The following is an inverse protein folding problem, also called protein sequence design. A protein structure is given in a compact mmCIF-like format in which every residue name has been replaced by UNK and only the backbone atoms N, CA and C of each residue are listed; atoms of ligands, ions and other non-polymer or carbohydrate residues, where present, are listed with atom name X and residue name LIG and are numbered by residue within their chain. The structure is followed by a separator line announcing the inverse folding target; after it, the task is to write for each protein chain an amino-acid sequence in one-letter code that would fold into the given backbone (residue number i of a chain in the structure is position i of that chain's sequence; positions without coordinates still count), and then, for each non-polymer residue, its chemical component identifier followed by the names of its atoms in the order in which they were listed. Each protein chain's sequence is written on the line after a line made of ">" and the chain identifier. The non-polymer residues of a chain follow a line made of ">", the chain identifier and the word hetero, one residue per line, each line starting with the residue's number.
data_IF_377091342288
#
_entry.id   IF_377091342288
#
_cell.length_a   1.000
_cell.length_b   1.000
_cell.length_c   1.000
_cell.angle_alpha   90.00
_cell.angle_beta   90.00
_cell.angle_gamma   90.00
#
_symmetry.space_group_name_H-M   'P 1'
#
loop_
_entity.id
_entity.type
_entity.pdbx_description
1 polymer ?
#
# COMPACT_ATOMS: atom_id res chain seq x y z
N UNK A 1 -2.22 -1.74 -38.13
CA UNK A 1 -2.24 -0.71 -36.90
C UNK A 1 -2.08 -1.77 -35.76
N UNK A 2 -1.38 -1.44 -34.97
CA UNK A 2 -0.85 -2.67 -33.62
C UNK A 2 -2.26 -2.09 -32.41
N UNK A 3 -2.71 -2.99 -32.12
CA UNK A 3 -3.42 -2.42 -30.94
C UNK A 3 -2.88 -2.12 -29.63
N UNK A 4 -2.93 -1.10 -29.27
CA UNK A 4 -2.50 -0.54 -27.86
C UNK A 4 -3.00 -1.43 -27.06
N UNK A 5 -2.55 -2.89 -26.36
CA UNK A 5 -2.39 -3.53 -25.13
C UNK A 5 -3.03 -2.10 -24.01
N UNK A 6 -4.05 -2.24 -24.01
CA UNK A 6 -4.24 -1.38 -22.68
C UNK A 6 -3.97 -1.99 -21.32
N UNK A 7 -3.13 -2.09 -20.78
CA UNK A 7 -2.78 -2.65 -19.44
C UNK A 7 -3.33 -2.05 -18.70
N UNK A 8 -4.27 -3.19 -18.27
CA UNK A 8 -5.15 -3.35 -17.17
C UNK A 8 -4.65 -2.93 -15.60
N UNK A 9 -5.34 -2.26 -15.09
CA UNK A 9 -5.18 -1.98 -13.59
C UNK A 9 -4.65 -3.09 -12.41
N UNK A 10 -4.09 -2.74 -12.05
CA UNK A 10 -3.44 -4.11 -10.87
C UNK A 10 -4.53 -4.15 -9.69
N UNK A 11 -4.57 -2.42 -9.31
CA UNK A 11 -5.90 -1.86 -8.50
C UNK A 11 -6.74 -1.05 -9.58
N UNK A 12 -8.29 -1.49 -9.58
CA UNK A 12 -9.18 -1.08 -9.89
C UNK A 12 -10.27 -0.75 -8.91
N UNK A 13 -10.96 0.81 -8.93
CA UNK A 13 -12.56 1.38 -7.67
C UNK A 13 -13.11 1.99 -9.03
N UNK A 14 -14.32 1.84 -9.13
CA UNK A 14 -15.20 2.09 -9.89
C UNK A 14 -16.57 2.93 -9.33
N UNK A 15 -16.71 4.01 -9.13
CA UNK A 15 -18.06 4.43 -8.59
C UNK A 15 -18.42 3.97 -7.33
N UNK A 16 -17.26 3.82 -6.39
CA UNK A 16 -17.82 2.58 -5.61
C UNK A 16 -18.07 3.27 -3.99
N UNK A 17 -19.58 3.19 -3.46
CA UNK A 17 -20.09 3.37 -2.45
C UNK A 17 -20.04 2.65 -1.07
N UNK A 18 -19.56 3.29 -0.38
CA UNK A 18 -20.33 2.36 1.10
C UNK A 18 -20.41 3.29 2.19
N UNK A 19 -21.20 2.61 3.13
CA UNK A 19 -22.19 3.54 4.43
C UNK A 19 -22.05 2.26 5.81
N UNK A 20 -21.59 2.44 6.69
CA UNK A 20 -21.58 1.92 8.06
C UNK A 20 -22.77 2.79 8.53
N UNK A 21 -23.89 1.56 8.43
CA UNK A 21 -25.12 2.22 8.67
C UNK A 21 -25.74 3.18 8.27
N UNK A 22 -26.12 4.57 8.64
CA UNK A 22 -26.12 5.82 8.10
C UNK A 22 -25.38 6.72 7.57
N UNK A 23 -24.17 6.51 8.21
CA UNK A 23 -22.62 7.42 8.18
C UNK A 23 -22.32 7.18 6.24
N UNK A 24 -22.31 7.91 5.06
CA UNK A 24 -21.68 7.48 4.24
C UNK A 24 -20.39 7.53 3.94
N UNK A 25 -19.29 6.77 3.78
CA UNK A 25 -18.04 6.62 3.65
C UNK A 25 -17.48 6.81 2.64
N UNK A 26 -17.68 5.92 1.47
CA UNK A 26 -16.77 6.18 0.38
C UNK A 26 -18.47 6.54 -0.50
N UNK A 27 -18.39 7.60 -1.38
CA UNK A 27 -19.41 8.22 -2.25
C UNK A 27 -19.05 8.64 -3.60
N UNK A 28 -19.23 7.81 -4.85
CA UNK A 28 -18.60 7.49 -5.71
C UNK A 28 -16.68 7.68 -6.05
N UNK A 29 -16.26 6.77 -5.14
CA UNK A 29 -14.82 6.58 -5.12
C UNK A 29 -13.98 5.76 -6.65
N UNK A 30 -13.49 6.74 -7.51
CA UNK A 30 -12.71 6.24 -8.59
C UNK A 30 -11.00 6.27 -8.45
N UNK A 31 -10.81 5.29 -8.97
CA UNK A 31 -8.96 5.00 -8.31
C UNK A 31 -8.36 3.99 -9.04
N UNK A 32 -7.17 4.10 -9.94
CA UNK A 32 -6.45 3.05 -10.68
C UNK A 32 -5.33 3.23 -10.08
N UNK A 33 -4.71 2.08 -10.04
CA UNK A 33 -3.06 1.83 -10.19
C UNK A 33 -2.53 0.82 -11.18
N UNK A 34 -1.72 1.06 -11.79
CA UNK A 34 -0.99 0.25 -12.62
C UNK A 34 0.29 -0.41 -12.00
N UNK A 35 0.61 -1.44 -12.87
CA UNK A 35 1.51 -2.17 -12.80
C UNK A 35 2.82 -1.61 -12.25
N UNK A 36 3.86 -1.35 -11.62
CA UNK A 36 5.20 -0.71 -11.54
C UNK A 36 4.55 0.83 -10.79
N UNK A 37 3.40 1.01 -10.33
CA UNK A 37 3.00 2.53 -10.04
C UNK A 37 3.06 2.50 -8.22
N UNK A 38 3.59 3.30 -8.02
CA UNK A 38 2.98 3.83 -6.53
C UNK A 38 2.32 4.77 -6.66
N UNK A 39 1.35 4.69 -6.12
CA UNK A 39 -0.25 5.44 -5.84
C UNK A 39 0.20 5.97 -4.46
N UNK A 40 0.18 7.51 -3.87
CA UNK A 40 -0.41 7.86 -2.58
C UNK A 40 -1.77 8.68 -2.71
N UNK A 41 -2.93 7.62 -1.43
CA UNK A 41 -3.61 8.19 -1.27
C UNK A 41 -4.27 9.04 -0.27
N UNK A 42 -3.86 10.09 -0.50
CA UNK A 42 -3.76 11.39 0.75
C UNK A 42 -5.24 11.57 1.34
N UNK A 43 -5.49 11.73 2.76
CA UNK A 43 -6.37 12.43 3.18
C UNK A 43 -6.38 12.34 4.57
N UNK A 44 -7.51 13.41 5.31
CA UNK A 44 -7.60 13.50 6.75
C UNK A 44 -8.57 12.64 7.03
N UNK A 45 -8.12 12.49 8.43
CA UNK A 45 -9.12 11.33 9.20
C UNK A 45 -10.41 11.67 9.16
N UNK A 46 -11.03 10.09 8.76
CA UNK A 46 -12.29 9.76 8.40
C UNK A 46 -12.58 9.86 6.67
N UNK A 47 -11.61 10.37 6.01
CA UNK A 47 -11.61 10.31 4.47
C UNK A 47 -11.80 9.21 3.62
N UNK A 48 -11.94 7.98 4.21
CA UNK A 48 -12.66 6.83 3.72
C UNK A 48 -11.31 5.89 3.63
N UNK A 49 -9.87 6.47 3.90
CA UNK A 49 -8.71 5.50 3.44
C UNK A 49 -8.29 4.49 4.48
N UNK A 50 -9.01 3.75 5.49
CA UNK A 50 -9.09 2.55 5.49
C UNK A 50 -10.01 1.80 5.22
N UNK A 51 -11.30 2.29 4.64
CA UNK A 51 -12.49 1.68 4.32
C UNK A 51 -11.84 1.54 2.56
N UNK A 52 -11.49 2.45 1.85
CA UNK A 52 -11.12 1.67 1.12
C UNK A 52 -9.73 0.43 1.07
N UNK A 53 -9.02 0.61 2.02
CA UNK A 53 -7.82 -0.53 2.37
C UNK A 53 -8.85 -1.83 2.41
N UNK A 54 -10.11 -1.98 3.59
CA UNK A 54 -10.97 -2.91 3.68
C UNK A 54 -11.54 -3.27 2.59
N UNK A 55 -12.21 -2.58 1.75
CA UNK A 55 -12.85 -3.28 0.52
C UNK A 55 -11.87 -3.57 -0.74
N UNK A 56 -10.57 -3.37 -0.54
CA UNK A 56 -9.28 -4.21 -1.53
C UNK A 56 -9.26 -5.45 -0.80
N UNK A 57 -9.21 -5.63 0.55
CA UNK A 57 -8.92 -6.69 1.09
C UNK A 57 -10.61 -7.58 1.21
N UNK A 58 -11.35 -7.02 0.42
CA UNK A 58 -12.50 -8.31 0.78
C UNK A 58 -13.32 -8.20 1.88
N UNK A 59 -13.24 -7.37 2.71
CA UNK A 59 -13.76 -6.87 4.29
C UNK A 59 -14.57 -6.28 4.09
N UNK A 60 -15.10 -5.92 3.48
CA UNK A 60 -16.10 -4.99 2.98
C UNK A 60 -17.07 -5.06 1.17
N UNK A 61 -18.43 -5.06 1.12
CA UNK A 61 -18.74 -4.98 -0.06
C UNK A 61 -19.18 -3.74 -0.64
N UNK A 62 -18.74 -3.02 -1.82
CA UNK A 62 -19.54 -1.62 -1.72
C UNK A 62 -21.27 -1.82 -2.08
N UNK A 63 -21.69 -0.71 -1.84
CA UNK A 63 -23.28 -0.88 -2.67
C UNK A 63 -23.76 -0.43 -3.40
N UNK A 64 -22.57 0.06 -4.12
CA UNK A 64 -22.53 0.52 -5.53
C UNK A 64 -21.06 0.34 -6.22
N UNK A 65 -21.17 0.32 -7.70
CA UNK A 65 -19.98 -0.08 -8.18
C UNK A 65 -18.88 -1.04 -8.12
N UNK A 66 -18.06 -0.77 -8.61
CA UNK A 66 -16.77 -2.11 -8.78
C UNK A 66 -15.70 -1.81 -7.87
N UNK A 67 -15.11 -2.83 -7.21
CA UNK A 67 -13.36 -3.34 -7.10
C UNK A 67 -13.06 -4.02 -7.37
N UNK A 68 -11.63 -3.96 -8.04
CA UNK A 68 -11.04 -5.46 -8.52
C UNK A 68 -9.33 -5.52 -8.02
N UNK A 69 -9.10 -6.15 -7.45
CA UNK A 69 -7.27 -6.40 -7.84
C UNK A 69 -6.91 -7.51 -8.85
N UNK A 70 -6.41 -7.18 -9.13
CA UNK A 70 -5.48 -8.02 -10.55
C UNK A 70 -6.81 -8.54 -11.43
N UNK A 71 -7.94 -8.05 -11.62
CA UNK A 71 -9.59 -8.54 -12.58
C UNK A 71 -10.25 -8.84 -11.71
N UNK A 72 -9.73 -9.56 -10.52
CA UNK A 72 -10.29 -10.35 -9.67
C UNK A 72 -10.89 -9.27 -8.36
N UNK A 73 -12.66 -9.61 -8.49
CA UNK A 73 -13.17 -9.10 -7.30
C UNK A 73 -12.99 -9.62 -5.86
N UNK A 74 -12.85 -8.50 -4.79
CA UNK A 74 -12.10 -9.04 -3.33
C UNK A 74 -13.21 -9.72 -2.59
N UNK A 75 -14.70 -9.69 -2.92
CA UNK A 75 -15.76 -10.15 -2.42
C UNK A 75 -16.27 -11.22 -3.41
N UNK A 76 -16.15 -11.50 -4.31
CA UNK A 76 -16.66 -12.77 -5.13
C UNK A 76 -15.59 -14.12 -4.79
N UNK A 77 -14.30 -13.35 -4.76
CA UNK A 77 -13.39 -14.33 -4.65
C UNK A 77 -11.94 -13.74 -3.73
N UNK A 78 -12.53 -13.95 -2.61
CA UNK A 78 -11.49 -13.42 -1.17
C UNK A 78 -10.34 -13.91 -1.29
N UNK A 79 -10.25 -15.20 -1.56
CA UNK A 79 -8.92 -16.32 -1.59
C UNK A 79 -7.83 -15.63 -2.29
N UNK A 80 -8.50 -15.62 -3.65
CA UNK A 80 -8.20 -15.34 -5.07
C UNK A 80 -7.35 -13.83 -4.88
N UNK A 81 -8.29 -13.24 -4.70
CA UNK A 81 -7.81 -11.68 -4.34
C UNK A 81 -6.55 -10.90 -3.46
N UNK A 82 -6.64 -11.85 -1.93
CA UNK A 82 -5.54 -11.76 -1.23
C UNK A 82 -4.16 -12.51 -1.75
N UNK A 83 -4.67 -13.94 -2.14
CA UNK A 83 -3.03 -14.27 -2.78
C UNK A 83 -3.09 -13.02 -4.09
N UNK A 84 -2.77 -12.42 -4.79
CA UNK A 84 -2.64 -11.69 -5.54
C UNK A 84 -1.97 -9.92 -4.79
N UNK A 85 -2.08 -9.98 -3.25
CA UNK A 85 -1.78 -8.54 -2.85
C UNK A 85 -0.80 -9.22 -1.22
N UNK A 86 0.23 -7.97 -0.87
CA UNK A 86 0.35 -8.15 0.38
C UNK A 86 -0.22 -6.62 1.20
N UNK A 87 -1.00 -6.86 2.13
CA UNK A 87 -1.01 -5.67 3.12
C UNK A 87 -0.33 -5.64 4.63
N UNK A 88 0.18 -4.03 4.77
CA UNK A 88 1.51 -3.60 5.63
C UNK A 88 0.08 -2.79 6.55
N UNK A 89 -0.50 -3.39 7.62
CA UNK A 89 -0.32 -1.95 8.36
C UNK A 89 0.36 -1.58 8.75
N UNK A 90 -0.61 -0.11 9.33
CA UNK A 90 0.23 1.20 10.31
C UNK A 90 1.16 0.31 11.29
N UNK A 91 0.35 -0.68 12.62
CA UNK A 91 1.25 -1.39 13.00
C UNK A 91 1.33 -2.83 12.89
N UNK A 92 2.09 -3.56 12.39
CA UNK A 92 2.68 -4.55 11.98
C UNK A 92 2.73 -5.01 13.31
N UNK A 93 1.69 -6.47 13.47
CA UNK A 93 2.14 -7.48 13.88
C UNK A 93 3.08 -8.25 13.65
N UNK A 94 4.18 -8.80 14.42
CA UNK A 94 4.82 -9.92 14.31
C UNK A 94 5.04 -11.08 15.81
N UNK A 95 5.22 -12.15 15.50
CA UNK A 95 5.08 -12.86 17.08
C UNK A 95 6.49 -12.49 17.51
N UNK A 96 6.36 -12.03 18.62
CA UNK A 96 7.33 -11.15 18.88
C UNK A 96 8.77 -12.23 19.85
N UNK A 97 8.31 -13.57 20.22
CA UNK A 97 9.15 -14.64 20.49
C UNK A 97 10.00 -15.69 19.24
N UNK A 98 9.23 -14.84 17.81
CA UNK A 98 10.05 -15.49 16.56
C UNK A 98 11.64 -14.27 16.49
N UNK A 99 11.87 -14.93 15.79
CA UNK A 99 13.05 -14.09 14.80
C UNK A 99 12.23 -13.50 13.50
N UNK A 100 12.99 -12.47 12.99
CA UNK A 100 12.93 -12.25 11.77
C UNK A 100 12.25 -12.95 10.46
N UNK A 101 13.75 -14.01 10.41
CA UNK A 101 13.44 -15.38 9.42
C UNK A 101 12.19 -16.44 10.31
N UNK A 102 12.17 -16.87 11.19
CA UNK A 102 10.84 -17.57 11.84
C UNK A 102 9.62 -16.89 11.35
N UNK A 103 9.24 -15.61 11.66
CA UNK A 103 8.02 -14.58 11.32
C UNK A 103 7.89 -14.62 9.72
N UNK A 104 8.72 -14.76 8.96
CA UNK A 104 8.56 -14.51 7.23
C UNK A 104 8.13 -15.67 6.88
N UNK A 105 9.16 -16.65 7.54
CA UNK A 105 8.78 -18.39 7.41
C UNK A 105 6.83 -18.37 7.89
N UNK A 106 6.66 -18.13 8.95
CA UNK A 106 5.55 -18.82 9.28
C UNK A 106 4.35 -18.03 8.32
N UNK A 107 4.51 -16.68 8.24
CA UNK A 107 3.58 -15.92 7.28
C UNK A 107 3.59 -16.14 6.01
N UNK A 108 4.74 -16.36 5.04
CA UNK A 108 4.52 -17.77 3.93
C UNK A 108 3.69 -19.00 4.32
N UNK A 109 4.11 -19.97 5.03
CA UNK A 109 3.28 -20.83 5.30
C UNK A 109 1.76 -20.75 5.48
N UNK A 110 1.41 -19.72 6.42
CA UNK A 110 -0.14 -19.32 6.61
C UNK A 110 -0.50 -18.67 5.06
N UNK A 111 -0.13 -18.09 4.57
CA UNK A 111 -0.74 -17.76 3.06
C UNK A 111 -0.26 -18.76 2.05
N UNK A 112 -0.26 -19.79 2.28
CA UNK A 112 -0.06 -20.99 1.47
C UNK A 112 0.57 -20.62 0.01
N UNK A 113 1.73 -20.14 0.19
CA UNK A 113 2.90 -19.72 -0.34
C UNK A 113 4.25 -21.15 -0.55
N UNK A 114 4.47 -21.76 -1.52
CA UNK A 114 5.22 -22.57 -1.35
C UNK A 114 6.26 -22.70 -0.39
N UNK A 115 6.52 -22.94 0.78
CA UNK A 115 7.07 -22.99 1.72
C UNK A 115 8.89 -22.82 1.77
N UNK A 116 8.83 -21.62 2.30
CA UNK A 116 10.26 -20.91 1.70
C UNK A 116 11.39 -21.59 1.89
N UNK A 117 11.87 -22.59 1.23
CA UNK A 117 13.33 -22.31 1.55
C UNK A 117 13.97 -20.90 1.92
N UNK A 118 15.17 -20.85 2.54
CA UNK A 118 15.89 -20.23 3.08
C UNK A 118 16.46 -19.34 1.49
N UNK A 119 16.13 -19.59 0.24
CA UNK A 119 16.57 -19.46 -0.69
C UNK A 119 15.62 -18.17 -0.83
N UNK A 120 14.55 -18.08 -0.71
CA UNK A 120 13.65 -17.08 -0.61
C UNK A 120 13.31 -15.75 0.16
N UNK A 121 13.32 -16.49 1.68
CA UNK A 121 13.53 -15.63 2.79
C UNK A 121 14.99 -14.20 2.88
N UNK A 122 15.85 -15.37 2.85
CA UNK A 122 17.30 -14.64 2.61
C UNK A 122 17.42 -13.25 2.14
N UNK A 123 17.33 -13.40 0.66
CA UNK A 123 16.96 -11.91 -0.79
C UNK A 123 16.13 -11.29 0.22
N UNK A 124 14.90 -11.69 0.36
CA UNK A 124 13.86 -10.89 0.99
C UNK A 124 14.45 -9.74 2.02
N UNK A 125 14.82 -10.56 2.99
CA UNK A 125 15.35 -10.10 3.94
C UNK A 125 16.46 -8.85 4.01
N UNK A 126 17.57 -9.16 2.93
CA UNK A 126 18.68 -8.41 2.49
C UNK A 126 18.24 -7.43 1.77
N UNK A 127 16.89 -7.69 0.90
CA UNK A 127 16.32 -6.57 -0.17
C UNK A 127 15.78 -5.40 0.75
N UNK A 128 15.85 -5.52 1.38
CA UNK A 128 14.88 -4.30 2.68
C UNK A 128 15.80 -3.75 3.64
N UNK A 129 17.03 -4.19 3.42
CA UNK A 129 18.20 -4.12 3.98
C UNK A 129 18.03 -3.65 5.66
N UNK A 130 17.31 -5.67 5.78
CA UNK A 130 18.05 -6.22 7.29
C UNK A 130 19.25 -6.31 7.64
N UNK A 131 20.11 -5.87 8.37
CA UNK A 131 21.44 -6.58 8.69
C UNK A 131 21.33 -8.47 9.26
N UNK A 132 21.88 -9.28 7.98
CA UNK A 132 21.95 -10.06 8.50
C UNK A 132 22.20 -10.44 10.34
N UNK A 133 23.20 -9.69 10.87
CA UNK A 133 23.00 -9.84 11.91
C UNK A 133 21.70 -10.11 12.97
N UNK A 134 20.86 -9.40 12.23
CA UNK A 134 19.35 -9.30 12.95
C UNK A 134 18.15 -10.50 12.72
N UNK A 135 18.61 -11.02 11.66
CA UNK A 135 17.65 -12.17 10.93
C UNK A 135 16.84 -13.43 11.88
N UNK A 136 18.15 -13.70 12.48
CA UNK A 136 17.69 -14.69 13.59
C UNK A 136 17.57 -14.09 15.20
N UNK A 137 17.85 -12.87 15.38
CA UNK A 137 17.17 -12.45 16.12
C UNK A 137 15.69 -12.36 16.96
N UNK A 138 15.44 -12.17 18.01
CA UNK A 138 13.52 -12.08 18.22
C UNK A 138 13.46 -10.70 17.95
N UNK A 139 12.13 -10.48 16.98
CA UNK A 139 11.75 -9.22 16.90
C UNK A 139 10.70 -8.73 18.30
N UNK A 140 10.56 -8.75 19.15
CA UNK A 140 10.23 -8.51 20.35
C UNK A 140 11.54 -7.03 20.94
N UNK A 141 12.63 -7.04 20.62
CA UNK A 141 13.45 -6.27 20.55
C UNK A 141 13.56 -5.33 19.19
N UNK A 142 12.37 -5.27 18.48
CA UNK A 142 13.10 -4.50 17.01
C UNK A 142 11.89 -3.19 17.25
N UNK A 143 13.17 -2.34 16.84
CA UNK A 143 12.43 -1.01 16.20
C UNK A 143 10.90 -0.85 15.37
N UNK A 144 10.01 0.06 15.14
CA UNK A 144 9.20 0.15 14.66
C UNK A 144 9.58 0.00 12.71
N UNK A 145 10.45 0.50 12.61
CA UNK A 145 11.15 0.57 11.36
C UNK A 145 12.02 -0.69 11.19
N UNK A 146 12.46 -1.54 11.77
CA UNK A 146 12.88 -3.05 11.41
C UNK A 146 11.61 -4.35 11.53
N UNK A 147 10.94 -4.11 12.35
CA UNK A 147 9.48 -4.18 11.90
C UNK A 147 8.96 -3.90 10.83
N UNK A 148 9.02 -3.03 10.29
CA UNK A 148 8.15 -2.76 9.14
C UNK A 148 9.05 -3.66 7.70
N UNK A 149 10.10 -3.51 7.95
CA UNK A 149 11.11 -4.23 6.86
C UNK A 149 11.30 -5.47 7.24
N UNK A 150 10.74 -6.19 7.82
CA UNK A 150 9.94 -7.71 8.09
C UNK A 150 8.85 -8.07 7.23
N UNK A 151 7.99 -6.93 7.73
CA UNK A 151 6.45 -7.62 6.87
C UNK A 151 6.69 -6.87 5.36
N UNK A 152 7.95 -5.76 4.85
CA UNK A 152 8.02 -5.75 3.41
C UNK A 152 8.97 -6.95 3.05
N UNK A 153 9.61 -7.66 3.98
CA UNK A 153 10.52 -8.58 3.05
C UNK A 153 9.51 -9.84 3.07
N UNK A 154 8.27 -10.21 3.67
CA UNK A 154 7.57 -10.76 3.52
C UNK A 154 6.54 -10.62 2.13
N UNK A 155 6.00 -9.41 2.10
CA UNK A 155 5.48 -9.02 1.02
C UNK A 155 5.99 -8.95 -0.19
N UNK A 156 7.73 -9.26 -0.18
CA UNK A 156 8.55 -9.34 -1.53
C UNK A 156 8.75 -10.93 -1.65
N UNK A 157 8.73 -11.54 -0.48
CA UNK A 157 8.71 -13.04 -0.65
C UNK A 157 8.04 -13.57 -1.20
N UNK A 158 6.92 -12.98 -1.28
CA UNK A 158 5.49 -13.70 -1.71
C UNK A 158 5.43 -13.52 -3.27
N UNK A 159 6.26 -12.47 -3.92
CA UNK A 159 6.33 -12.15 -5.08
C UNK A 159 4.71 -12.03 -5.59
N UNK A 160 4.08 -10.52 -4.62
CA UNK A 160 2.74 -10.26 -5.26
C UNK A 160 2.32 -9.27 -5.72
N UNK A 161 1.66 -9.35 -7.16
CA UNK A 161 1.63 -7.61 -7.76
C UNK A 161 1.10 -6.60 -7.20
N UNK A 162 0.87 -6.57 -5.93
CA UNK A 162 0.15 -5.14 -5.46
C UNK A 162 0.89 -5.42 -3.99
N UNK A 163 0.95 -4.20 -3.48
CA UNK A 163 1.36 -3.86 -2.13
C UNK A 163 0.32 -2.65 -1.73
N UNK A 164 -0.57 -2.99 -0.24
CA UNK A 164 -0.79 -2.45 0.15
C UNK A 164 -0.28 -1.48 1.45
N UNK A 165 -0.38 -0.26 1.56
CA UNK A 165 0.82 0.33 2.51
C UNK A 165 -0.14 1.09 3.72
N UNK A 166 -0.45 0.89 4.69
CA UNK A 166 -1.49 1.64 5.47
C UNK A 166 -0.45 2.87 6.50
N UNK A 167 -0.59 3.99 6.56
CA UNK A 167 0.62 5.36 6.97
C UNK A 167 1.75 4.04 7.19
N UNK A 168 2.76 3.90 6.29
CA UNK A 168 3.95 3.33 6.75
C UNK A 168 5.15 4.07 6.51
N UNK A 169 4.85 5.29 7.14
CA UNK A 169 6.05 5.90 7.14
C UNK A 169 5.90 6.35 9.03
N UNK A 170 4.71 6.81 9.21
CA UNK A 170 4.24 7.13 10.48
C UNK A 170 5.10 6.62 11.58
N UNK A 171 5.71 7.62 12.69
CA UNK A 171 6.78 7.30 13.36
C UNK A 171 7.83 6.66 12.96
N UNK A 172 8.54 6.88 11.85
CA UNK A 172 9.85 6.43 11.29
C UNK A 172 10.64 7.35 11.51
N UNK A 173 11.68 8.21 11.83
CA UNK A 173 12.80 8.38 12.15
C UNK A 173 13.67 8.87 10.41
N UNK A 174 13.45 10.02 9.88
CA UNK A 174 13.97 10.74 8.91
C UNK A 174 15.32 9.49 7.50
N UNK A 175 15.76 8.63 8.72
CA UNK A 175 16.63 7.81 7.78
C UNK A 175 15.97 6.72 7.08
N UNK A 176 15.25 6.16 8.64
CA UNK A 176 14.45 4.89 8.21
C UNK A 176 13.27 5.32 7.13
N UNK A 177 12.39 6.48 6.94
CA UNK A 177 11.80 7.22 6.08
C UNK A 177 12.73 7.07 4.47
N UNK A 178 13.70 7.22 4.26
CA UNK A 178 14.67 7.55 3.02
C UNK A 178 14.73 5.85 2.96
N UNK A 179 14.86 5.31 3.33
CA UNK A 179 15.64 3.46 3.76
C UNK A 179 13.95 2.78 3.23
N UNK A 180 12.78 3.23 3.81
CA UNK A 180 11.82 3.04 3.34
C UNK A 180 10.91 3.26 1.59
N UNK A 181 10.89 4.08 1.08
CA UNK A 181 11.10 5.17 -0.05
C UNK A 181 11.70 4.35 -1.10
N UNK A 182 13.26 3.56 -0.43
CA UNK A 182 14.22 2.87 -2.12
C UNK A 182 13.74 1.57 -2.06
N UNK A 183 12.99 1.23 -0.84
CA UNK A 183 12.15 0.09 -1.25
C UNK A 183 11.23 -0.04 -1.84
N UNK A 184 10.19 0.93 -1.42
CA UNK A 184 9.58 1.01 -2.52
C UNK A 184 9.36 1.23 -3.92
N UNK A 185 10.90 2.25 -4.37
CA UNK A 185 11.37 2.09 -5.43
C UNK A 185 11.98 0.78 -6.37
N UNK A 186 12.49 0.11 -5.07
CA UNK A 186 12.40 -1.33 -5.39
C UNK A 186 11.63 -2.45 -6.40
N UNK A 187 10.08 -1.98 -5.43
CA UNK A 187 9.30 -2.53 -5.74
C UNK A 187 8.42 -2.15 -6.92
N UNK A 188 8.49 -1.09 -7.29
CA UNK A 188 8.16 -0.30 -8.66
C UNK A 188 8.68 -0.74 -9.30
N UNK A 189 10.04 -0.83 -9.57
CA UNK A 189 11.00 -1.28 -10.38
C UNK A 189 10.63 -2.86 -11.10
N UNK A 190 10.03 -3.61 -10.02
CA UNK A 190 9.68 -5.22 -9.87
C UNK A 190 8.60 -4.90 -11.10
N UNK A 191 7.95 -4.08 -10.77
CA UNK A 191 6.61 -4.05 -11.57
C UNK A 191 5.43 -4.41 -10.19
N UNK A 192 5.70 -4.13 -9.40
CA UNK A 192 4.23 -4.02 -8.11
C UNK A 192 4.31 -2.89 -7.66
N UNK A 193 2.66 -2.85 -8.30
CA UNK A 193 1.45 -1.48 -7.83
C UNK A 193 1.72 -1.27 -6.43
N UNK A 194 2.21 -0.22 -6.21
CA UNK A 194 1.60 0.33 -4.88
C UNK A 194 0.71 0.85 -4.75
N UNK A 195 -0.02 0.97 -3.74
CA UNK A 195 -0.97 2.05 -3.04
C UNK A 195 -0.91 1.88 -1.74
N UNK A 196 -0.45 3.90 -1.31
CA UNK A 196 -0.37 4.01 0.15
C UNK A 196 -1.03 4.50 0.38
N UNK A 197 -2.24 4.72 1.78
CA UNK A 197 -2.82 5.56 2.37
C UNK A 197 -1.99 6.25 3.47
N UNK A 198 -2.05 7.29 3.30
CA UNK A 198 -1.44 8.12 4.38
C UNK A 198 -1.65 9.99 4.51
N UNK A 199 -1.46 10.53 5.89
CA UNK A 199 -1.77 11.83 5.66
C UNK A 199 -0.22 12.46 5.65
N UNK A 200 1.26 11.78 5.59
CA UNK A 200 2.33 12.40 5.37
C UNK A 200 2.71 12.65 3.89
N UNK A 201 2.19 14.16 3.42
CA UNK A 201 2.63 14.57 2.03
C UNK A 201 3.67 14.64 1.54
N UNK A 202 4.63 14.86 2.90
CA UNK A 202 6.06 15.19 2.57
C UNK A 202 6.78 13.35 1.82
N UNK A 203 6.38 12.49 2.84
CA UNK A 203 6.61 11.00 1.99
C UNK A 203 6.14 10.83 0.80
N UNK A 204 4.78 10.78 0.59
CA UNK A 204 3.69 10.63 -0.37
C UNK A 204 4.27 11.14 -1.90
N UNK A 205 5.33 13.06 -1.29
CA UNK A 205 5.86 13.51 -2.42
C UNK A 205 6.99 12.69 -3.15
N UNK A 206 7.85 12.28 -1.94
CA UNK A 206 9.24 11.77 -2.21
C UNK A 206 9.25 10.46 -3.08
N UNK A 207 8.23 9.97 -3.34
CA UNK A 207 8.27 8.11 -3.75
C UNK A 207 6.94 7.69 -5.09
N UNK A 208 5.66 8.73 -5.05
CA UNK A 208 4.46 8.75 -5.64
C UNK A 208 4.77 8.87 -6.94
N UNK A 209 4.32 8.34 -7.66
CA UNK A 209 4.15 8.18 -9.69
C UNK A 209 2.44 9.46 -9.22
N UNK A 210 1.57 9.44 -8.47
CA UNK A 210 0.39 9.87 -8.46
C UNK A 210 0.03 9.95 -7.13
N UNK A 211 -0.76 11.28 -6.93
CA UNK A 211 -1.16 11.33 -5.40
C UNK A 211 -2.61 12.12 -5.81
N UNK A 212 -3.78 11.15 -5.36
CA UNK A 212 -4.97 11.42 -5.04
C UNK A 212 -5.51 11.61 -3.61
N UNK A 213 -6.09 13.24 -3.84
CA UNK A 213 -6.80 13.80 -2.40
C UNK A 213 -8.09 13.42 -2.00
N UNK A 214 -8.39 12.68 -1.07
CA UNK A 214 -9.51 11.63 -0.73
C UNK A 214 -10.37 12.84 0.46
N UNK A 215 -11.70 13.25 -0.44
CA UNK A 215 -12.29 13.76 1.06
C UNK A 215 -13.98 13.41 0.76
N UNK A 216 -14.43 13.53 1.83
CA UNK A 216 -15.92 12.78 1.48
C UNK A 216 -16.26 11.96 0.83
N UNK A 217 -15.64 10.91 1.31
CA UNK A 217 -15.42 9.68 0.29
C UNK A 217 -15.07 9.61 -1.14
N UNK A 218 -14.52 10.00 -1.60
CA UNK A 218 -13.93 10.58 -3.38
C UNK A 218 -12.80 10.95 -3.68
N UNK A 219 -11.81 10.70 -3.97
CA UNK A 219 -10.80 11.57 -4.73
C UNK A 219 -11.35 12.70 -5.46
N UNK A 220 -10.96 13.85 -4.63
CA UNK A 220 -11.54 15.45 -5.25
C UNK A 220 -10.46 15.42 -6.43
N UNK A 221 -9.21 15.69 -6.00
CA UNK A 221 -7.74 16.18 -6.86
C UNK A 221 -6.93 14.85 -7.17
N UNK A 222 -6.32 15.10 -7.97
CA UNK A 222 -5.45 14.02 -8.89
C UNK A 222 -4.59 14.86 -9.44
N UNK A 223 -3.21 14.73 -8.96
CA UNK A 223 -1.73 14.63 -9.00
C UNK A 223 -0.91 14.07 -10.03
N UNK A 224 0.11 14.13 -10.85
CA UNK A 224 0.83 12.90 -11.80
C UNK A 224 2.42 13.79 -11.64
N UNK A 225 2.96 12.84 -10.79
CA UNK A 225 4.38 13.23 -11.02
C UNK A 225 4.67 13.75 -12.19
N UNK A 226 5.89 14.74 -12.24
CA UNK A 226 6.69 15.64 -13.49
C UNK A 226 7.62 14.13 -13.14
N UNK A 227 7.86 14.72 -14.88
CA UNK A 227 9.32 13.97 -15.27
C UNK A 227 10.41 14.78 -15.19
N UNK A 228 11.41 14.71 -14.12
CA UNK A 228 12.66 15.40 -13.62
C UNK A 228 13.01 15.64 -11.98
N UNK A 229 13.91 16.32 -11.71
CA UNK A 229 14.30 16.01 -10.66
C UNK A 229 13.60 16.31 -9.49
N UNK A 230 11.95 17.59 -9.62
CA UNK A 230 11.11 17.61 -8.82
C UNK A 230 9.99 16.80 -9.15
N UNK A 231 9.77 16.13 -8.34
CA UNK A 231 8.41 15.35 -8.70
C UNK A 231 7.21 15.98 -8.88
N UNK A 232 7.14 16.88 -7.62
CA UNK A 232 5.86 17.79 -7.30
C UNK A 232 6.53 19.08 -6.69
N UNK A 233 5.25 19.83 -7.25
CA UNK A 233 5.44 21.29 -6.31
C UNK A 233 5.28 21.16 -4.67
N UNK A 234 5.83 21.14 -3.80
CA UNK A 234 5.74 20.47 -2.62
C UNK A 234 4.75 21.76 -1.88
N UNK A 235 4.79 23.26 -2.32
CA UNK A 235 4.23 24.49 -1.99
C UNK A 235 2.69 24.34 -2.57
N UNK A 236 2.77 23.48 -3.61
CA UNK A 236 1.07 23.20 -4.28
C UNK A 236 0.13 22.60 -3.84
N UNK A 237 0.71 21.52 -3.37
CA UNK A 237 0.67 20.54 -2.62
C UNK A 237 0.09 21.01 -1.25
N UNK A 238 0.71 21.46 -0.73
CA UNK A 238 0.35 21.92 1.17
C UNK A 238 -0.45 22.60 0.58
N UNK A 239 -0.53 23.65 -0.18
CA UNK A 239 -1.80 25.02 -0.33
C UNK A 239 -3.24 24.41 -0.58
N UNK A 240 -3.32 22.85 -1.93
CA UNK A 240 -4.12 22.33 -1.54
C UNK A 240 -4.38 21.38 -0.68
N UNK A 241 -4.02 21.03 0.44
CA UNK A 241 -4.03 19.60 1.53
C UNK A 241 -4.27 20.42 2.38
N UNK A 242 -4.38 21.82 3.01
CA UNK A 242 -4.46 23.01 3.99
C UNK A 242 -5.96 23.05 3.27
N UNK A 243 -6.63 23.70 2.19
CA UNK A 243 -7.66 24.11 2.31
C UNK A 243 -8.60 22.81 2.71
N UNK A 244 -9.89 23.01 3.22
CA UNK A 244 -10.65 22.65 3.76
C UNK A 244 -11.82 21.93 2.35
N UNK A 245 -11.91 21.00 2.53
CA UNK A 245 -12.74 20.50 1.06
C UNK A 245 -14.57 20.87 1.80
N UNK A 246 -14.92 21.89 1.20
CA UNK A 246 -16.12 22.38 1.47
C UNK A 246 -16.97 20.65 0.75
N UNK A 247 -17.49 19.77 2.04
CA UNK A 247 -17.98 18.94 1.54
C UNK A 247 -19.64 19.45 1.96
N UNK A 248 -19.95 19.59 0.18
CA UNK A 248 -21.62 19.89 -0.03
C UNK A 248 -22.27 18.85 0.97
N UNK A 249 -23.32 19.21 1.69
CA UNK A 249 -24.20 18.77 2.80
C UNK A 249 -24.95 17.89 1.71
#
# INVERSE_FOLDING_TARGET
>A
MAGELVQEAAVAISDAHYSYGDKRVLSGLDLRVMPGQIYALLGGNGAGKSTTLAALLGFIAPSQGSIRVCGIDPVEDPARARSMLAYVPESVALYDHLSARENVDYFLALANADRANASVIDPALSAVGLPPSAWDKRVGGFSKGMRQKVAIALALARHVPVLLLDEPTSGLDPQATLEFNRLLDTARERGVAVLMVTHDLLSAADVADRIGFLAGGRIVEEQTAAVGQTRFDLNALHQRYARPVAVAA
#
